data_IF_404084862569
#
_entry.id   IF_404084862569
#
_cell.length_a   1.000
_cell.length_b   1.000
_cell.length_c   1.000
_cell.angle_alpha   90.00
_cell.angle_beta   90.00
_cell.angle_gamma   90.00
#
_symmetry.space_group_name_H-M   'P 1'
#
loop_
_entity.id
_entity.type
_entity.pdbx_description
1 polymer ?
#
# COMPACT_ATOMS: atom_id res chain seq x y z
N UNK A 1 -33.36 -2.82 34.19
CA UNK A 1 -32.56 -2.84 35.46
C UNK A 1 -31.62 -3.76 36.56
N UNK A 2 -30.81 -4.24 36.18
CA UNK A 2 -29.65 -4.88 36.72
C UNK A 2 -28.08 -4.55 36.20
N UNK A 3 -27.57 -4.79 37.20
CA UNK A 3 -26.29 -4.57 37.69
C UNK A 3 -24.91 -4.98 37.57
N UNK A 4 -23.68 -4.43 37.04
CA UNK A 4 -22.47 -4.67 37.21
C UNK A 4 -21.82 -5.40 38.40
N UNK A 5 -21.13 -6.22 38.24
CA UNK A 5 -19.70 -5.72 38.98
C UNK A 5 -18.09 -6.09 38.05
N UNK A 6 -17.39 -5.38 38.29
CA UNK A 6 -16.16 -5.32 38.31
C UNK A 6 -15.45 -6.24 39.10
N UNK A 7 -14.05 -6.87 38.49
CA UNK A 7 -13.01 -7.40 39.41
C UNK A 7 -12.03 -7.04 38.97
N UNK A 8 -10.94 -6.11 39.12
CA UNK A 8 -10.19 -5.41 38.72
C UNK A 8 -9.14 -6.07 40.31
N UNK A 9 -7.86 -6.90 39.56
CA UNK A 9 -6.55 -7.08 40.69
C UNK A 9 -5.17 -7.16 39.94
N UNK A 10 -4.41 -6.26 40.50
CA UNK A 10 -2.88 -5.72 40.37
C UNK A 10 -2.28 -6.65 41.27
N UNK A 11 -0.94 -6.27 40.92
CA UNK A 11 -0.08 -6.54 41.46
C UNK A 11 1.13 -7.40 42.15
N UNK A 12 2.57 -7.47 41.57
CA UNK A 12 3.79 -7.33 42.54
C UNK A 12 4.21 -8.75 42.59
N UNK A 13 5.50 -8.48 41.55
CA UNK A 13 7.27 -8.47 42.40
C UNK A 13 7.59 -9.81 43.75
N UNK A 14 8.10 -10.32 43.03
CA UNK A 14 9.71 -10.76 43.74
C UNK A 14 9.98 -11.41 45.45
N UNK A 15 10.92 -12.10 45.22
CA UNK A 15 11.96 -12.26 46.15
C UNK A 15 13.23 -13.70 46.41
N UNK A 16 14.25 -13.09 46.10
CA UNK A 16 15.59 -13.80 45.91
C UNK A 16 15.73 -14.95 47.44
N UNK A 17 16.71 -15.62 47.61
CA UNK A 17 17.33 -15.94 48.40
C UNK A 17 18.40 -17.14 47.70
N UNK A 18 20.00 -16.87 47.79
CA UNK A 18 21.00 -18.21 48.68
C UNK A 18 21.26 -19.72 47.91
N UNK A 19 22.66 -20.19 47.88
CA UNK A 19 23.55 -19.34 48.73
C UNK A 19 24.97 -20.37 47.69
N UNK A 20 26.17 -20.30 47.84
CA UNK A 20 27.28 -20.64 47.86
C UNK A 20 27.45 -22.47 48.30
N UNK A 21 28.35 -23.06 47.25
CA UNK A 21 30.04 -23.41 47.91
C UNK A 21 30.96 -23.43 46.42
N UNK A 22 32.36 -23.43 47.46
CA UNK A 22 33.23 -23.16 46.18
C UNK A 22 33.53 -24.63 46.32
N UNK A 23 35.06 -25.00 45.00
CA UNK A 23 36.02 -25.66 45.12
C UNK A 23 37.05 -25.05 44.47
N UNK A 24 38.28 -25.21 45.67
CA UNK A 24 39.30 -24.92 44.70
C UNK A 24 40.32 -26.18 44.35
N UNK A 25 41.04 -25.82 43.00
CA UNK A 25 42.25 -26.69 43.57
C UNK A 25 43.72 -25.97 42.37
N UNK A 26 44.79 -25.98 42.42
CA UNK A 26 45.67 -24.90 42.37
C UNK A 26 46.23 -24.63 40.87
N UNK A 27 46.82 -23.87 40.60
CA UNK A 27 48.21 -23.19 40.05
C UNK A 27 48.77 -24.01 38.82
N UNK A 28 48.00 -23.02 37.64
CA UNK A 28 49.32 -23.25 36.72
C UNK A 28 49.52 -21.61 35.60
N UNK A 29 50.40 -20.90 36.00
CA UNK A 29 50.76 -19.90 34.95
C UNK A 29 51.13 -20.21 33.82
N UNK A 30 50.06 -19.57 33.09
CA UNK A 30 50.71 -19.47 30.84
C UNK A 30 50.66 -18.66 30.89
N UNK A 31 51.52 -17.63 30.08
CA UNK A 31 51.25 -16.16 29.56
C UNK A 31 50.60 -16.09 28.44
N UNK A 32 49.39 -15.47 28.45
CA UNK A 32 48.74 -15.35 27.13
C UNK A 32 49.11 -14.00 26.52
N UNK A 33 49.72 -13.98 25.15
CA UNK A 33 50.17 -13.00 24.42
C UNK A 33 48.68 -12.61 23.87
N UNK A 34 48.57 -10.87 24.18
CA UNK A 34 47.45 -9.76 24.02
C UNK A 34 47.48 -9.58 22.39
N UNK A 35 46.19 -10.73 21.78
CA UNK A 35 45.49 -10.31 20.30
C UNK A 35 44.72 -9.19 20.91
N UNK A 36 45.11 -8.22 20.66
CA UNK A 36 44.25 -6.47 20.46
C UNK A 36 42.85 -6.87 19.82
N UNK A 37 42.01 -7.33 19.63
CA UNK A 37 40.45 -6.98 18.57
C UNK A 37 39.99 -5.68 18.22
N UNK A 38 40.57 -5.12 17.25
CA UNK A 38 40.28 -3.95 16.96
C UNK A 38 38.62 -4.57 16.68
N UNK A 39 37.51 -3.90 17.37
CA UNK A 39 36.03 -3.88 16.66
C UNK A 39 36.05 -3.26 15.34
N UNK A 40 36.03 -3.52 13.89
CA UNK A 40 35.55 -3.73 13.17
C UNK A 40 34.38 -3.00 13.02
N UNK A 41 34.29 -1.64 13.05
CA UNK A 41 32.85 -0.19 13.11
C UNK A 41 32.33 -1.72 11.90
N UNK A 42 31.62 -2.28 11.86
CA UNK A 42 30.05 -2.80 10.80
C UNK A 42 29.50 -1.46 10.48
N UNK A 43 29.78 -0.83 9.67
CA UNK A 43 29.10 0.55 9.38
C UNK A 43 28.23 0.29 8.23
N UNK A 44 27.05 -1.00 8.62
CA UNK A 44 25.92 -1.23 7.82
C UNK A 44 24.72 -0.06 7.97
N UNK A 45 25.08 0.97 7.37
CA UNK A 45 23.52 1.47 6.63
C UNK A 45 22.60 0.37 6.68
N UNK A 46 21.74 0.17 7.27
CA UNK A 46 20.13 -1.18 6.70
C UNK A 46 19.85 0.14 5.65
N UNK A 47 19.88 -0.48 4.39
CA UNK A 47 18.42 0.25 3.37
C UNK A 47 17.54 0.06 3.95
N UNK A 48 17.20 1.08 4.85
CA UNK A 48 15.76 1.03 4.81
C UNK A 48 14.93 2.86 4.47
N UNK A 49 14.90 2.22 3.20
CA UNK A 49 13.37 3.19 2.49
C UNK A 49 12.59 2.53 1.97
N UNK A 50 11.96 1.04 2.65
CA UNK A 50 10.66 1.30 2.08
C UNK A 50 9.99 2.32 1.75
N UNK A 51 9.64 3.15 0.94
CA UNK A 51 9.08 4.35 0.65
C UNK A 51 7.55 3.59 1.07
N UNK A 52 7.10 4.41 2.37
CA UNK A 52 6.09 3.77 2.95
C UNK A 52 4.89 4.24 1.60
N UNK A 53 4.14 3.12 0.79
CA UNK A 53 3.37 3.40 0.01
C UNK A 53 1.87 4.43 0.22
N UNK A 54 2.54 5.06 -1.34
CA UNK A 54 1.38 6.48 -0.88
C UNK A 54 -0.08 5.67 -0.64
N UNK A 55 -0.53 6.35 0.31
CA UNK A 55 -2.21 6.11 0.90
C UNK A 55 -2.94 6.65 -0.60
N UNK A 56 -3.73 5.61 -1.42
CA UNK A 56 -4.35 6.17 -2.20
C UNK A 56 -5.23 7.29 -1.72
N UNK A 57 -5.64 8.74 -2.55
CA UNK A 57 -6.49 9.26 -2.18
C UNK A 57 -7.86 8.85 -2.14
N UNK A 58 -9.02 9.11 -1.42
CA UNK A 58 -10.45 8.74 -2.08
C UNK A 58 -11.02 9.34 -3.15
N UNK A 59 -12.03 8.77 -3.25
CA UNK A 59 -12.32 8.97 -4.83
C UNK A 59 -13.53 9.60 -4.65
N UNK A 60 -13.33 11.40 -4.71
CA UNK A 60 -14.68 12.38 -4.59
C UNK A 60 -15.93 12.02 -5.46
N UNK A 61 -16.81 12.24 -4.28
CA UNK A 61 -18.53 11.99 -4.56
C UNK A 61 -18.95 12.51 -5.97
N UNK A 62 -20.29 11.91 -6.40
CA UNK A 62 -20.72 12.68 -7.76
C UNK A 62 -20.70 14.23 -8.04
N UNK A 63 -20.74 14.83 -9.31
CA UNK A 63 -20.43 15.76 -9.22
C UNK A 63 -19.37 17.17 -8.12
N UNK A 64 -18.23 16.40 -7.49
CA UNK A 64 -17.60 16.96 -7.07
C UNK A 64 -16.88 18.12 -7.89
N UNK A 65 -16.58 19.37 -7.45
CA UNK A 65 -16.56 20.79 -8.63
C UNK A 65 -14.39 20.34 -8.74
N UNK A 66 -14.03 19.68 -8.16
CA UNK A 66 -12.64 19.07 -8.65
C UNK A 66 -12.52 17.92 -9.65
N UNK A 67 -13.87 17.21 -9.74
CA UNK A 67 -14.06 16.42 -11.41
C UNK A 67 -14.06 17.35 -12.63
N UNK A 68 -12.51 17.04 -13.28
CA UNK A 68 -12.56 17.61 -14.58
C UNK A 68 -13.81 16.90 -15.56
N UNK A 69 -13.41 15.80 -15.68
CA UNK A 69 -13.96 14.89 -16.74
C UNK A 69 -14.10 13.93 -16.46
N UNK A 70 -15.77 13.40 -16.53
CA UNK A 70 -15.87 12.01 -16.89
C UNK A 70 -16.38 11.38 -18.55
N UNK A 71 -15.96 10.50 -18.81
CA UNK A 71 -16.38 9.58 -19.99
C UNK A 71 -16.28 8.11 -20.04
N UNK A 72 -17.26 7.24 -20.84
CA UNK A 72 -17.22 5.99 -21.12
C UNK A 72 -16.32 5.09 -22.08
N UNK A 73 -15.34 4.81 -22.27
CA UNK A 73 -14.82 4.23 -23.02
C UNK A 73 -15.69 2.68 -23.59
N UNK A 74 -15.83 2.87 -24.57
CA UNK A 74 -16.84 1.24 -24.95
C UNK A 74 -15.86 0.21 -25.77
N UNK A 75 -14.54 0.64 -25.71
CA UNK A 75 -13.12 -0.62 -26.16
C UNK A 75 -13.10 -1.39 -25.32
N UNK A 76 -13.40 -0.60 -23.91
CA UNK A 76 -12.69 -1.52 -22.54
C UNK A 76 -13.75 -1.23 -21.90
N UNK A 77 -15.13 -1.13 -22.16
CA UNK A 77 -16.10 -1.20 -21.33
C UNK A 77 -15.91 -0.56 -19.96
N UNK A 78 -15.03 0.46 -19.72
CA UNK A 78 -14.96 1.02 -18.40
C UNK A 78 -15.22 2.56 -18.56
N UNK A 79 -16.09 3.03 -17.16
CA UNK A 79 -16.33 4.55 -17.09
C UNK A 79 -14.82 5.26 -15.61
N UNK A 80 -14.75 6.36 -16.46
CA UNK A 80 -13.18 6.43 -15.93
C UNK A 80 -13.98 8.32 -15.40
N UNK A 81 -13.23 8.46 -14.68
CA UNK A 81 -13.30 10.06 -14.18
C UNK A 81 -11.83 10.37 -13.44
N UNK A 82 -12.06 11.58 -14.57
CA UNK A 82 -10.31 12.29 -13.89
C UNK A 82 -10.92 13.62 -13.12
N UNK A 83 -9.55 13.91 -12.21
CA UNK A 83 -9.82 14.59 -11.11
C UNK A 83 -8.77 15.46 -10.87
N UNK A 84 -8.56 17.05 -10.39
CA UNK A 84 -7.47 17.58 -10.14
C UNK A 84 -7.98 18.13 -8.56
N UNK A 85 -7.09 17.39 -7.46
CA UNK A 85 -7.36 17.20 -5.91
C UNK A 85 -6.86 18.16 -5.19
N UNK A 86 -5.69 18.45 -6.15
CA UNK A 86 -4.86 20.08 -5.37
C UNK A 86 -4.97 21.26 -6.17
N UNK A 87 -5.92 21.30 -7.23
CA UNK A 87 -6.33 22.59 -7.67
C UNK A 87 -4.73 23.00 -8.35
N UNK A 88 -4.36 22.00 -9.23
CA UNK A 88 -3.25 22.59 -10.06
C UNK A 88 -3.39 23.05 -11.32
N UNK A 89 -5.06 22.77 -11.90
CA UNK A 89 -5.25 23.02 -13.10
C UNK A 89 -4.90 21.93 -14.40
N UNK A 90 -4.42 20.59 -14.05
CA UNK A 90 -4.35 19.72 -14.51
C UNK A 90 -4.62 18.28 -13.58
N UNK A 91 -5.12 17.35 -14.27
CA UNK A 91 -5.37 16.14 -14.01
C UNK A 91 -4.21 15.79 -13.00
N UNK A 92 -4.47 15.41 -12.11
CA UNK A 92 -3.13 14.95 -11.09
C UNK A 92 -3.70 13.52 -10.12
N UNK A 93 -5.25 12.98 -10.30
CA UNK A 93 -6.22 11.80 -9.92
C UNK A 93 -7.42 11.31 -10.82
N UNK A 94 -7.26 9.69 -11.36
CA UNK A 94 -7.97 9.61 -12.41
C UNK A 94 -8.58 8.08 -11.43
N UNK A 95 -9.73 7.96 -11.71
CA UNK A 95 -10.48 6.14 -11.62
C UNK A 95 -11.00 5.72 -12.73
N UNK A 96 -11.17 4.14 -12.57
CA UNK A 96 -11.72 4.20 -13.43
C UNK A 96 -12.67 3.01 -13.08
N UNK A 97 -13.90 2.43 -13.32
CA UNK A 97 -14.75 1.63 -12.57
C UNK A 97 -15.62 0.56 -13.59
N UNK A 98 -15.84 -0.98 -13.64
CA UNK A 98 -16.55 -1.30 -14.61
C UNK A 98 -17.99 -0.80 -14.97
N UNK A 99 -18.46 -0.89 -15.94
CA UNK A 99 -19.93 -0.26 -16.54
C UNK A 99 -20.62 -1.65 -16.62
N UNK A 100 -22.17 -1.01 -16.07
CA UNK A 100 -22.53 -2.31 -15.67
C UNK A 100 -23.82 -1.65 -16.38
N UNK A 101 -23.98 -1.38 -17.42
CA UNK A 101 -25.02 -1.08 -18.28
C UNK A 101 -24.79 0.68 -18.96
N UNK A 102 -25.01 0.67 -20.41
CA UNK A 102 -25.08 2.08 -21.21
C UNK A 102 -26.17 2.16 -21.89
N UNK A 103 -26.69 3.00 -21.99
CA UNK A 103 -27.83 3.30 -23.47
C UNK A 103 -27.58 4.79 -23.43
N UNK A 104 -28.45 5.25 -24.57
CA UNK A 104 -28.13 6.55 -25.15
C UNK A 104 -29.84 7.18 -24.44
N UNK A 105 -29.78 8.57 -24.45
CA UNK A 105 -30.42 9.45 -24.11
C UNK A 105 -31.27 9.64 -25.52
N UNK A 106 -32.17 10.89 -25.22
CA UNK A 106 -32.63 11.21 -26.39
C UNK A 106 -32.36 11.78 -27.65
N UNK A 107 -30.59 12.28 -26.90
CA UNK A 107 -29.74 12.98 -27.99
C UNK A 107 -28.46 11.92 -28.62
N UNK A 108 -28.43 10.77 -27.63
CA UNK A 108 -27.23 10.29 -28.37
C UNK A 108 -26.57 10.42 -27.56
N UNK A 109 -26.28 10.99 -26.37
CA UNK A 109 -25.57 11.01 -24.99
C UNK A 109 -25.41 9.77 -24.42
N UNK A 110 -24.63 9.19 -24.02
CA UNK A 110 -24.54 7.65 -23.16
C UNK A 110 -24.60 7.96 -21.87
N UNK A 111 -25.32 7.56 -21.20
CA UNK A 111 -25.85 7.25 -19.97
C UNK A 111 -25.22 5.86 -19.60
N UNK A 112 -24.84 6.18 -18.26
CA UNK A 112 -23.71 5.35 -17.90
C UNK A 112 -24.13 4.27 -16.70
N UNK A 113 -24.31 3.54 -16.46
CA UNK A 113 -24.47 2.79 -15.09
C UNK A 113 -23.46 2.10 -14.24
N UNK A 114 -22.41 2.58 -13.54
CA UNK A 114 -21.72 1.54 -13.17
C UNK A 114 -21.85 0.80 -12.26
N UNK A 115 -21.11 -0.25 -11.75
CA UNK A 115 -20.89 -1.11 -10.51
C UNK A 115 -19.48 -1.13 -9.52
N UNK A 116 -20.07 -1.14 -8.73
CA UNK A 116 -18.57 -1.80 -7.23
C UNK A 116 -18.18 0.05 -7.23
N UNK A 117 -17.14 -0.34 -6.44
CA UNK A 117 -16.01 0.75 -6.39
C UNK A 117 -14.75 0.18 -7.65
N UNK A 118 -13.96 1.83 -7.47
CA UNK A 118 -13.08 1.79 -8.89
C UNK A 118 -12.13 0.22 -8.80
N UNK A 119 -11.96 0.00 -9.63
CA UNK A 119 -11.15 -1.52 -10.24
C UNK A 119 -9.47 -0.93 -10.29
N UNK A 120 -9.43 0.62 -10.73
CA UNK A 120 -7.80 1.20 -11.32
C UNK A 120 -8.07 2.58 -10.77
N UNK A 121 -6.95 2.64 -9.93
CA UNK A 121 -6.36 4.13 -9.69
C UNK A 121 -5.29 4.57 -10.03
N UNK A 122 -5.14 5.90 -10.67
CA UNK A 122 -4.13 6.79 -10.94
C UNK A 122 -3.64 7.79 -10.85
N UNK A 123 -2.24 8.34 -9.85
CA UNK A 123 -2.28 9.59 -9.32
C UNK A 123 -0.76 9.92 -9.89
N UNK A 124 -0.85 11.45 -10.23
CA UNK A 124 0.51 11.97 -10.33
C UNK A 124 1.28 12.42 -9.11
N UNK A 125 2.43 11.48 -9.02
CA UNK A 125 3.40 11.64 -7.86
C UNK A 125 4.33 12.57 -8.02
N UNK A 126 4.37 13.08 -9.82
CA UNK A 126 5.40 14.28 -9.81
C UNK A 126 4.75 15.35 -9.91
N UNK A 127 3.40 15.44 -10.34
CA UNK A 127 3.00 16.92 -10.41
C UNK A 127 3.00 17.68 -11.74
N UNK A 128 3.30 16.27 -12.92
CA UNK A 128 3.55 16.87 -14.50
C UNK A 128 2.08 17.01 -15.20
N UNK A 129 0.89 16.18 -14.46
CA UNK A 129 0.13 16.39 -15.12
C UNK A 129 -0.07 15.15 -16.17
N UNK A 130 0.47 14.09 -16.08
CA UNK A 130 0.53 12.87 -16.99
C UNK A 130 0.77 11.50 -16.28
N UNK A 131 0.41 10.20 -15.99
CA UNK A 131 0.41 9.32 -15.46
C UNK A 131 1.18 8.18 -16.19
N UNK A 132 2.68 8.16 -15.60
CA UNK A 132 3.21 6.89 -15.99
C UNK A 132 3.35 5.89 -15.14
N UNK A 133 3.51 4.90 -15.87
CA UNK A 133 3.19 3.55 -14.76
C UNK A 133 4.67 3.11 -14.66
N UNK A 134 5.61 3.43 -14.87
CA UNK A 134 7.00 3.18 -14.73
C UNK A 134 7.27 3.62 -13.43
N UNK A 135 7.03 4.84 -13.04
CA UNK A 135 6.74 5.47 -11.89
C UNK A 135 5.65 4.72 -10.57
N UNK A 136 5.33 4.05 -10.80
CA UNK A 136 3.85 3.09 -10.24
C UNK A 136 3.04 4.25 -9.87
N UNK A 137 2.18 4.84 -10.57
CA UNK A 137 1.21 5.95 -10.51
C UNK A 137 0.16 5.03 -10.68
N UNK A 138 0.42 3.82 -10.92
CA UNK A 138 -1.07 3.04 -11.21
C UNK A 138 -1.30 1.78 -10.50
N UNK A 139 -2.42 1.52 -10.20
CA UNK A 139 -3.09 0.92 -9.11
C UNK A 139 -4.05 0.09 -9.45
N UNK A 140 -4.03 -1.27 -8.90
CA UNK A 140 -5.63 -2.16 -8.77
C UNK A 140 -6.09 -2.50 -7.91
N UNK A 141 -7.33 -1.90 -7.43
CA UNK A 141 -8.05 -2.76 -6.39
C UNK A 141 -9.19 -4.24 -7.08
N UNK A 142 -8.33 -5.30 -6.47
CA UNK A 142 -8.79 -6.57 -7.04
C UNK A 142 -10.09 -7.09 -6.13
N UNK A 143 -10.79 -6.02 -5.35
CA UNK A 143 -11.68 -6.62 -4.18
C UNK A 143 -13.16 -5.95 -4.93
N UNK A 144 -12.55 -4.56 -5.32
CA UNK A 144 -13.63 -3.34 -5.51
C UNK A 144 -14.59 -3.09 -3.98
N UNK A 145 -14.18 -2.88 -3.25
CA UNK A 145 -14.65 -3.05 -1.94
C UNK A 145 -14.39 -1.71 -1.38
N UNK A 146 -13.71 -0.69 -2.23
CA UNK A 146 -13.66 0.58 -1.45
C UNK A 146 -12.81 0.87 0.17
N UNK A 147 -12.30 0.16 0.17
CA UNK A 147 -11.34 0.10 1.45
C UNK A 147 -10.13 0.48 0.89
N UNK A 148 -10.08 1.77 1.24
CA UNK A 148 -8.36 2.23 1.14
C UNK A 148 -7.19 1.47 1.79
N UNK A 149 -6.54 0.75 1.44
CA UNK A 149 -4.77 0.34 1.67
C UNK A 149 -4.98 -0.82 0.80
N UNK A 150 -6.06 -1.88 0.39
CA UNK A 150 -5.89 -3.15 -0.14
C UNK A 150 -5.26 -3.11 -1.40
N UNK A 151 -5.15 -1.95 -2.34
CA UNK A 151 -4.85 -1.51 -3.56
C UNK A 151 -3.89 -1.91 -3.63
N UNK A 152 -3.21 -2.53 -4.44
CA UNK A 152 -1.96 -2.84 -5.54
C UNK A 152 -1.77 -1.99 -6.29
N UNK A 153 -0.09 -2.04 -6.58
CA UNK A 153 0.28 -1.74 -7.80
C UNK A 153 0.35 -2.17 -9.18
N UNK A 154 -0.09 -1.74 -9.76
CA UNK A 154 -0.42 -2.13 -11.52
C UNK A 154 0.87 -3.02 -11.84
N UNK A 155 0.98 -4.27 -12.14
CA UNK A 155 2.31 -5.21 -12.93
C UNK A 155 1.42 -5.21 -14.22
N UNK A 156 2.38 -4.81 -15.14
CA UNK A 156 2.02 -5.43 -16.69
C UNK A 156 2.81 -6.85 -17.33
N UNK A 157 3.96 -6.75 -16.42
CA UNK A 157 5.15 -8.04 -16.76
C UNK A 157 4.43 -9.05 -17.52
N UNK A 158 3.57 -10.13 -17.06
CA UNK A 158 3.07 -10.96 -17.45
C UNK A 158 2.36 -10.70 -19.24
N UNK A 159 1.74 -9.30 -19.61
CA UNK A 159 1.26 -8.77 -20.69
C UNK A 159 2.74 -8.69 -21.92
N UNK A 160 3.90 -7.92 -21.06
CA UNK A 160 5.10 -8.18 -22.30
C UNK A 160 6.13 -9.26 -22.43
N UNK A 161 5.26 -11.10 -22.06
CA UNK A 161 5.64 -11.59 -22.16
C UNK A 161 5.10 -12.39 -23.70
N UNK A 162 5.79 -12.87 -24.87
CA UNK A 162 5.29 -13.30 -25.82
C UNK A 162 4.34 -14.74 -25.53
N UNK A 163 3.10 -14.64 -25.84
CA UNK A 163 2.35 -16.20 -25.23
C UNK A 163 3.06 -16.97 -25.61
N UNK A 164 3.77 -18.14 -24.45
CA UNK A 164 4.13 -18.92 -24.87
C UNK A 164 3.62 -20.10 -25.75
N UNK A 165 4.47 -20.93 -26.35
CA UNK A 165 3.90 -22.29 -27.09
C UNK A 165 2.64 -22.79 -26.88
N UNK A 166 1.36 -22.45 -27.37
CA UNK A 166 0.59 -23.36 -26.60
C UNK A 166 0.36 -24.87 -26.78
N UNK A 167 -0.50 -25.57 -26.36
CA UNK A 167 -0.23 -27.04 -25.98
C UNK A 167 -0.33 -27.50 -27.28
N UNK A 168 0.11 -28.59 -27.49
CA UNK A 168 0.30 -28.90 -29.00
C UNK A 168 -0.64 -30.24 -29.18
#
# INVERSE_FOLDING_TARGET
MTQVPFLLIAMLSALNFTSREELYFPSQANHQPSFLVQPVAMNATPFSSINPRPKLPVEPDEFDPREIKAYYDWRNDMFFREFDLTGSGSVNFMTARRTYRVWLDEFGTPVVLTVGDPVFFWIDLNGNGKFEQELGEMFKDSYEDGVTGNEEPYDNSDLQEPAGPGPE
#
